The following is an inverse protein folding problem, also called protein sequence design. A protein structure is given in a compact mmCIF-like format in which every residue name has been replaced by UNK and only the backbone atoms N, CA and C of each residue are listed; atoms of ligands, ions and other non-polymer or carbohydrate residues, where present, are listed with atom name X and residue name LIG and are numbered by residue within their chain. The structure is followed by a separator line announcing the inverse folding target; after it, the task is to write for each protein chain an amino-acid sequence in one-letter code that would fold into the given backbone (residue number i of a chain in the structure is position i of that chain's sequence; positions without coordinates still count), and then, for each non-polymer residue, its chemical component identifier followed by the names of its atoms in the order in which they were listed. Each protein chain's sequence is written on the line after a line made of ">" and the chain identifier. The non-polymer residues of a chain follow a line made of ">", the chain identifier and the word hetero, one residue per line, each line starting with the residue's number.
data_IF_837710541854
#
_entry.id   IF_837710541854
#
_cell.length_a   1.000
_cell.length_b   1.000
_cell.length_c   1.000
_cell.angle_alpha   90.00
_cell.angle_beta   90.00
_cell.angle_gamma   90.00
#
_symmetry.space_group_name_H-M   'P 1'
#
loop_
_entity.id
_entity.type
_entity.pdbx_description
1 polymer ?
#
# COMPACT_ATOMS: atom_id res chain seq x y z
N UNK A 1 64.52 -2.06 -10.88
CA UNK A 1 63.63 -1.05 -10.35
C UNK A 1 61.76 -1.11 -10.94
N UNK A 2 61.08 -1.03 -10.44
CA UNK A 2 59.40 -2.09 -10.61
C UNK A 2 58.96 -0.94 -11.50
N UNK A 3 58.33 -1.56 -12.29
CA UNK A 3 56.72 -0.94 -13.47
C UNK A 3 56.13 -1.85 -13.44
N UNK A 4 54.70 -1.41 -12.38
CA UNK A 4 53.66 -1.85 -12.28
C UNK A 4 52.44 -0.70 -11.98
N UNK A 5 51.49 -0.89 -12.31
CA UNK A 5 50.39 0.27 -12.73
C UNK A 5 49.20 1.01 -12.33
N UNK A 6 49.11 1.90 -12.46
CA UNK A 6 48.00 3.09 -12.06
C UNK A 6 46.71 2.35 -11.70
N UNK A 7 45.93 1.77 -10.60
CA UNK A 7 44.90 1.78 -10.00
C UNK A 7 44.39 2.92 -10.13
N UNK A 8 43.40 2.88 -10.95
CA UNK A 8 42.35 4.06 -11.85
C UNK A 8 40.82 2.98 -11.24
N UNK A 9 40.65 3.47 -9.67
CA UNK A 9 39.38 3.26 -9.63
C UNK A 9 38.93 4.29 -10.00
N UNK A 10 37.61 3.90 -11.03
CA UNK A 10 37.08 5.02 -11.42
C UNK A 10 35.60 5.06 -10.59
N UNK A 11 35.31 5.70 -9.52
CA UNK A 11 34.32 6.23 -8.87
C UNK A 11 33.19 6.72 -9.66
N UNK A 12 32.43 6.12 -10.55
CA UNK A 12 31.57 6.12 -11.17
C UNK A 12 30.86 6.92 -10.20
N UNK A 13 30.93 8.44 -10.63
CA UNK A 13 29.51 9.74 -10.02
C UNK A 13 28.53 8.98 -10.96
N UNK A 14 27.56 8.42 -10.74
CA UNK A 14 26.47 8.48 -11.39
C UNK A 14 25.66 9.82 -11.44
N UNK A 15 26.03 10.95 -12.34
CA UNK A 15 25.79 11.70 -13.01
C UNK A 15 23.87 11.98 -12.25
N UNK A 16 23.30 13.04 -11.97
CA UNK A 16 21.83 13.09 -11.91
C UNK A 16 21.36 13.25 -13.59
N UNK A 17 22.19 12.89 -14.72
CA UNK A 17 21.60 12.93 -15.92
C UNK A 17 21.64 11.58 -16.60
N UNK A 18 21.66 10.41 -15.75
CA UNK A 18 21.73 8.80 -15.70
C UNK A 18 20.27 8.27 -15.43
N UNK A 19 19.66 7.43 -16.43
CA UNK A 19 18.69 6.49 -16.48
C UNK A 19 18.63 5.66 -15.36
N UNK A 20 17.88 6.02 -14.35
CA UNK A 20 18.39 4.46 -13.19
C UNK A 20 17.77 3.23 -13.59
N UNK A 21 17.11 3.17 -14.74
CA UNK A 21 16.12 2.13 -15.27
C UNK A 21 16.92 1.61 -16.53
N UNK A 22 17.81 2.09 -17.32
CA UNK A 22 18.35 1.55 -18.83
C UNK A 22 20.04 1.87 -17.75
N UNK A 23 20.29 2.22 -16.96
CA UNK A 23 21.85 2.81 -16.19
C UNK A 23 22.47 3.49 -17.60
N UNK A 24 22.06 4.06 -18.54
CA UNK A 24 22.55 5.18 -19.63
C UNK A 24 22.09 5.89 -19.64
N UNK A 25 22.62 7.31 -20.33
CA UNK A 25 22.61 8.49 -20.08
C UNK A 25 20.79 8.70 -20.77
N UNK A 26 19.63 9.59 -19.79
CA UNK A 26 18.55 9.49 -20.42
C UNK A 26 18.09 10.26 -21.66
N UNK A 27 17.84 9.52 -22.83
CA UNK A 27 17.26 9.74 -23.71
C UNK A 27 15.72 9.80 -23.78
N UNK A 28 15.03 10.91 -24.55
CA UNK A 28 14.25 11.99 -23.86
C UNK A 28 13.32 11.56 -23.09
N UNK A 29 13.88 12.61 -22.19
CA UNK A 29 13.74 13.35 -21.04
C UNK A 29 12.39 13.22 -20.38
N UNK A 30 11.51 12.33 -19.30
CA UNK A 30 10.50 12.31 -18.67
C UNK A 30 10.39 13.01 -17.11
N UNK A 31 10.14 13.83 -17.04
CA UNK A 31 10.83 14.11 -15.46
C UNK A 31 9.36 14.10 -14.14
N UNK A 32 9.31 12.83 -13.68
CA UNK A 32 8.15 12.88 -12.64
C UNK A 32 7.31 14.23 -11.65
N UNK A 33 6.23 13.83 -11.22
CA UNK A 33 6.05 14.70 -9.93
C UNK A 33 6.75 14.57 -8.67
N UNK A 34 7.42 13.62 -8.80
CA UNK A 34 8.79 13.28 -7.66
C UNK A 34 10.09 14.19 -8.13
N UNK A 35 10.26 14.62 -9.03
CA UNK A 35 11.07 15.33 -9.47
C UNK A 35 12.66 14.24 -10.19
N UNK A 36 12.02 13.06 -10.18
CA UNK A 36 13.05 12.24 -10.60
C UNK A 36 13.02 12.08 -12.25
N UNK A 37 14.02 11.90 -13.21
CA UNK A 37 14.02 11.70 -14.48
C UNK A 37 14.25 10.43 -14.81
N UNK A 38 13.82 10.43 -16.27
CA UNK A 38 14.20 8.63 -16.56
C UNK A 38 13.99 8.76 -18.43
N UNK A 39 14.63 7.77 -18.75
CA UNK A 39 13.89 7.74 -20.55
C UNK A 39 12.53 7.94 -20.49
N UNK A 40 11.90 8.16 -21.74
CA UNK A 40 10.74 7.98 -21.34
C UNK A 40 10.19 6.58 -21.72
N UNK A 41 10.73 5.56 -22.88
CA UNK A 41 10.17 4.57 -22.95
C UNK A 41 10.65 3.79 -21.81
N UNK A 42 11.50 3.88 -20.88
CA UNK A 42 12.02 3.10 -20.08
C UNK A 42 10.88 3.19 -18.59
N UNK A 43 10.44 4.29 -18.38
CA UNK A 43 9.29 4.46 -17.60
C UNK A 43 7.84 4.50 -17.78
N UNK A 44 7.76 4.52 -19.35
CA UNK A 44 6.45 4.11 -19.60
C UNK A 44 5.99 2.90 -19.70
N UNK A 45 7.39 2.00 -19.58
CA UNK A 45 7.45 0.70 -19.41
C UNK A 45 7.43 0.09 -18.08
N UNK A 46 8.05 0.78 -16.94
CA UNK A 46 7.50 0.51 -16.13
C UNK A 46 6.09 0.99 -15.64
N UNK A 47 5.74 2.03 -16.07
CA UNK A 47 3.99 2.28 -15.84
C UNK A 47 3.18 1.57 -16.46
N UNK A 48 3.33 0.84 -16.88
CA UNK A 48 2.16 -0.75 -17.62
C UNK A 48 1.86 -1.33 -16.60
N UNK A 49 3.45 -1.50 -16.08
CA UNK A 49 3.07 -2.44 -14.40
C UNK A 49 2.81 -2.07 -13.50
N UNK A 50 3.43 -0.92 -12.58
CA UNK A 50 2.95 -0.22 -11.46
C UNK A 50 3.63 0.95 -11.79
N UNK A 51 2.08 2.50 -11.73
CA UNK A 51 2.80 3.92 -12.36
C UNK A 51 3.23 4.16 -10.53
N UNK A 52 4.49 3.64 -10.17
CA UNK A 52 5.05 4.34 -9.12
C UNK A 52 6.94 4.58 -9.74
N UNK A 53 7.66 5.33 -8.88
CA UNK A 53 8.50 6.18 -9.55
C UNK A 53 9.72 4.94 -9.45
N UNK A 54 10.51 4.33 -9.56
CA UNK A 54 11.86 3.51 -9.58
C UNK A 54 12.74 3.89 -8.43
N UNK A 55 12.54 5.23 -8.24
CA UNK A 55 13.38 5.34 -6.90
C UNK A 55 12.88 5.50 -5.96
N UNK A 56 11.88 6.86 -5.64
CA UNK A 56 11.11 6.55 -4.58
C UNK A 56 9.64 6.12 -4.20
N UNK A 57 9.51 5.17 -5.43
CA UNK A 57 7.84 4.80 -5.37
C UNK A 57 6.53 5.81 -4.89
N UNK A 58 7.11 6.88 -5.21
CA UNK A 58 5.86 7.96 -5.25
C UNK A 58 5.30 7.01 -6.88
N UNK A 59 3.32 7.14 -6.61
CA UNK A 59 2.70 6.58 -7.10
C UNK A 59 2.54 7.90 -8.64
N UNK A 60 1.94 7.81 -9.58
CA UNK A 60 2.36 8.33 -10.81
C UNK A 60 1.03 8.35 -11.57
N UNK A 61 -0.35 8.13 -11.49
CA UNK A 61 -1.79 8.28 -11.97
C UNK A 61 -2.57 7.09 -10.79
N UNK A 62 -3.89 7.00 -11.04
CA UNK A 62 -4.29 6.23 -10.48
C UNK A 62 -4.48 4.88 -10.48
N UNK A 63 -3.82 4.26 -9.23
CA UNK A 63 -3.55 2.86 -9.27
C UNK A 63 -4.72 2.06 -8.51
N UNK A 64 -5.43 1.10 -8.80
CA UNK A 64 -6.23 0.12 -8.24
C UNK A 64 -5.90 -1.04 -8.02
N UNK A 65 -6.13 -1.44 -7.25
CA UNK A 65 -5.71 -3.13 -6.79
C UNK A 65 -6.81 -4.41 -7.49
N UNK A 66 -7.00 -5.31 -6.97
CA UNK A 66 -7.62 -6.38 -6.85
C UNK A 66 -8.44 -7.27 -6.17
N UNK A 67 -8.90 -5.89 -5.06
CA UNK A 67 -9.76 -6.36 -4.29
C UNK A 67 -11.31 -7.08 -5.11
N UNK A 68 -12.02 -7.67 -4.50
CA UNK A 68 -13.25 -8.36 -5.36
C UNK A 68 -14.05 -7.05 -4.79
N UNK A 69 -15.68 -7.50 -5.83
CA UNK A 69 -16.52 -6.04 -4.90
C UNK A 69 -16.72 -6.29 -3.69
N UNK A 70 -17.19 -5.55 -2.68
CA UNK A 70 -17.92 -5.57 -1.48
C UNK A 70 -18.62 -4.69 -1.27
N UNK A 71 -18.48 -4.54 0.31
CA UNK A 71 -19.03 -3.44 1.31
C UNK A 71 -17.95 -3.22 2.54
N UNK A 72 -17.68 -1.66 2.72
CA UNK A 72 -17.23 -1.27 3.69
C UNK A 72 -18.30 -0.46 4.44
N UNK A 73 -19.00 -0.28 5.91
CA UNK A 73 -19.23 0.30 6.56
C UNK A 73 -18.87 0.88 7.32
N UNK A 74 -19.30 2.26 8.15
CA UNK A 74 -18.82 3.06 8.71
C UNK A 74 -19.50 3.14 10.31
N UNK A 75 -19.54 2.74 11.38
CA UNK A 75 -20.43 3.60 12.11
C UNK A 75 -19.14 3.83 13.64
N UNK A 76 -20.01 4.79 14.63
CA UNK A 76 -19.25 5.42 15.41
C UNK A 76 -19.58 4.76 16.67
N UNK A 77 -18.80 4.41 17.98
CA UNK A 77 -19.21 3.99 19.14
C UNK A 77 -18.66 5.04 20.22
N UNK A 78 -19.17 5.03 21.79
CA UNK A 78 -18.76 5.82 22.69
C UNK A 78 -17.77 4.66 23.57
N UNK A 79 -17.18 3.58 22.89
CA UNK A 79 -16.32 2.81 23.42
C UNK A 79 -14.80 3.27 22.84
N UNK A 80 -13.97 3.35 24.27
CA UNK A 80 -12.35 4.63 24.29
C UNK A 80 -11.73 3.33 23.80
N UNK A 81 -10.73 3.49 23.08
CA UNK A 81 -9.79 2.28 22.95
C UNK A 81 -8.60 2.63 23.46
N UNK A 82 -7.59 1.64 24.51
CA UNK A 82 -6.20 2.12 25.16
C UNK A 82 -5.94 2.84 24.08
N UNK A 83 -5.04 3.94 24.93
CA UNK A 83 -4.35 4.78 24.44
C UNK A 83 -5.04 5.94 24.12
N UNK A 84 -6.06 5.73 23.43
CA UNK A 84 -7.12 6.82 23.39
C UNK A 84 -8.43 7.00 23.69
N UNK A 85 -8.33 7.58 25.42
CA UNK A 85 -9.27 7.84 26.45
C UNK A 85 -10.55 8.89 26.15
N UNK A 86 -9.62 9.70 25.60
CA UNK A 86 -10.42 10.70 25.21
C UNK A 86 -11.24 11.09 23.58
N UNK A 87 -11.26 10.07 23.19
CA UNK A 87 -12.44 10.15 21.78
C UNK A 87 -12.55 8.41 21.50
N UNK A 88 -14.06 8.52 20.91
CA UNK A 88 -14.54 7.11 20.99
C UNK A 88 -13.93 6.62 20.14
N UNK A 89 -14.72 5.64 19.47
CA UNK A 89 -14.17 4.47 18.70
C UNK A 89 -15.18 4.23 17.33
N UNK A 90 -13.97 4.79 15.91
CA UNK A 90 -14.79 4.07 14.68
C UNK A 90 -14.72 2.27 14.41
N UNK A 91 -15.80 2.27 14.06
CA UNK A 91 -15.91 1.06 13.86
C UNK A 91 -16.13 0.65 12.26
N UNK A 92 -15.55 -0.02 11.80
CA UNK A 92 -15.01 -0.36 10.04
C UNK A 92 -15.74 -1.49 9.84
N UNK A 93 -16.51 -2.34 8.86
CA UNK A 93 -17.10 -3.46 8.99
C UNK A 93 -17.12 -3.72 7.37
N UNK A 94 -16.31 -4.99 6.67
CA UNK A 94 -16.17 -4.98 6.02
C UNK A 94 -16.90 -6.54 5.24
N UNK A 95 -17.47 -6.57 4.28
CA UNK A 95 -17.96 -7.99 3.55
C UNK A 95 -17.60 -8.08 2.34
N UNK A 96 -17.78 -9.63 1.95
CA UNK A 96 -17.46 -9.72 0.85
C UNK A 96 -18.07 -11.04 0.44
N UNK A 97 -18.88 -10.99 -0.59
CA UNK A 97 -19.67 -12.15 -1.04
C UNK A 97 -18.73 -13.47 -1.25
N UNK A 98 -18.64 -14.60 -1.45
CA UNK A 98 -18.17 -15.40 -2.96
C UNK A 98 -18.15 -15.44 -4.20
N UNK A 99 -17.32 -15.44 -4.62
CA UNK A 99 -17.29 -15.32 -6.37
C UNK A 99 -16.09 -16.40 -6.90
N UNK A 100 -15.90 -15.91 -7.98
CA UNK A 100 -14.96 -16.38 -9.18
C UNK A 100 -14.19 -15.65 -9.02
N UNK A 101 -12.78 -15.70 -9.48
CA UNK A 101 -11.64 -15.15 -9.60
C UNK A 101 -11.66 -14.37 -11.09
N UNK A 102 -11.76 -13.16 -11.32
CA UNK A 102 -11.50 -12.41 -12.40
C UNK A 102 -10.17 -12.95 -13.36
N UNK A 103 -9.91 -12.16 -14.70
CA UNK A 103 -8.81 -11.90 -15.06
C UNK A 103 -7.55 -11.88 -14.37
N UNK A 104 -7.79 -10.69 -13.63
CA UNK A 104 -6.37 -9.82 -12.48
C UNK A 104 -6.16 -10.56 -11.40
N UNK A 105 -6.74 -11.73 -11.08
CA UNK A 105 -6.84 -12.63 -9.83
C UNK A 105 -5.87 -13.90 -10.05
N UNK A 106 -4.77 -14.40 -9.28
CA UNK A 106 -4.11 -15.25 -9.41
C UNK A 106 -4.67 -16.68 -10.31
N UNK A 107 -5.37 -16.97 -10.17
CA UNK A 107 -6.07 -18.11 -10.75
C UNK A 107 -7.74 -17.33 -11.13
N UNK A 108 -7.66 -17.34 -12.84
CA UNK A 108 -8.88 -17.04 -13.44
C UNK A 108 -9.78 -18.49 -13.81
N UNK A 109 -11.06 -17.68 -13.31
CA UNK A 109 -12.12 -18.80 -13.16
C UNK A 109 -12.43 -20.15 -12.05
N UNK A 110 -11.22 -19.65 -10.96
CA UNK A 110 -11.42 -20.41 -9.46
C UNK A 110 -12.11 -19.31 -8.83
N UNK A 111 -12.83 -20.48 -7.63
CA UNK A 111 -13.92 -20.00 -6.99
C UNK A 111 -13.08 -19.19 -5.31
N UNK A 112 -13.18 -18.37 -5.19
CA UNK A 112 -13.07 -17.63 -3.52
C UNK A 112 -14.08 -18.11 -2.36
N UNK A 113 -13.86 -18.15 -1.44
CA UNK A 113 -15.08 -17.88 -0.31
C UNK A 113 -15.18 -16.87 0.09
N UNK A 114 -16.22 -16.17 0.08
CA UNK A 114 -16.94 -14.58 0.86
C UNK A 114 -15.92 -14.21 2.04
N UNK A 115 -16.02 -13.24 3.21
CA UNK A 115 -15.33 -13.07 4.55
C UNK A 115 -16.14 -11.67 4.41
N UNK A 116 -16.02 -11.58 6.40
CA UNK A 116 -16.35 -10.41 6.84
C UNK A 116 -14.98 -9.64 7.84
N UNK A 117 -15.15 -8.79 7.75
CA UNK A 117 -14.22 -8.49 8.65
C UNK A 117 -14.04 -7.09 9.48
N UNK A 118 -13.96 -7.74 10.85
CA UNK A 118 -13.85 -5.98 11.47
C UNK A 118 -12.76 -5.03 12.12
N UNK A 119 -12.73 -3.93 11.76
CA UNK A 119 -11.63 -3.22 12.53
C UNK A 119 -12.16 -1.52 13.05
N UNK A 120 -11.39 -1.41 14.19
CA UNK A 120 -11.37 -0.10 14.88
C UNK A 120 -9.96 0.91 14.46
N UNK A 121 -10.78 2.28 14.67
CA UNK A 121 -10.10 3.52 14.92
C UNK A 121 -10.12 4.14 15.90
N UNK A 122 -9.49 4.79 17.11
CA UNK A 122 -10.08 6.03 17.49
C UNK A 122 -10.51 7.13 17.02
N UNK A 123 -11.92 7.28 17.77
CA UNK A 123 -12.62 8.96 17.15
C UNK A 123 -11.77 10.11 17.17
N UNK A 124 -10.71 9.86 17.07
CA UNK A 124 -10.00 11.19 17.04
C UNK A 124 -9.70 12.08 15.49
N UNK A 125 -8.75 12.92 15.80
CA UNK A 125 -8.74 14.28 14.17
C UNK A 125 -7.76 13.22 13.63
N UNK A 126 -6.83 12.69 14.23
CA UNK A 126 -6.00 11.51 13.51
C UNK A 126 -6.46 10.27 12.84
N UNK A 127 -7.16 9.42 13.84
CA UNK A 127 -8.08 8.23 13.12
C UNK A 127 -9.30 8.60 12.20
N UNK A 128 -10.16 9.87 12.23
CA UNK A 128 -10.71 10.44 11.16
C UNK A 128 -10.10 10.84 9.98
N UNK A 129 -8.60 11.09 9.90
CA UNK A 129 -7.87 11.22 8.56
C UNK A 129 -7.61 10.03 8.33
N UNK A 130 -6.65 8.74 8.52
CA UNK A 130 -6.70 7.42 8.51
C UNK A 130 -7.96 6.75 7.82
N UNK A 131 -9.41 7.51 8.41
CA UNK A 131 -10.65 6.47 7.96
C UNK A 131 -10.70 7.04 6.51
N UNK A 132 -10.27 8.26 5.86
CA UNK A 132 -10.84 9.11 5.03
C UNK A 132 -9.76 8.56 3.59
N UNK A 133 -8.32 8.22 4.28
CA UNK A 133 -7.88 7.73 3.54
C UNK A 133 -8.67 5.35 3.21
N UNK A 134 -8.90 5.19 4.45
CA UNK A 134 -8.81 3.66 3.95
C UNK A 134 -10.35 3.88 3.14
N UNK A 135 -10.80 4.62 2.86
CA UNK A 135 -11.94 4.70 2.23
C UNK A 135 -11.65 4.76 0.41
N UNK A 136 -10.86 5.91 0.76
CA UNK A 136 -9.94 6.31 -0.78
C UNK A 136 -9.58 4.88 -1.44
N UNK A 137 -8.71 4.52 -0.39
CA UNK A 137 -8.12 3.43 -0.79
C UNK A 137 -9.21 1.89 -1.14
N UNK A 138 -10.43 1.78 0.05
CA UNK A 138 -11.67 0.88 -0.34
C UNK A 138 -11.57 1.20 -2.19
N UNK A 139 -12.11 2.36 -2.46
CA UNK A 139 -12.69 2.87 -3.30
C UNK A 139 -11.60 2.14 -4.61
N UNK A 140 -10.48 2.25 -4.27
CA UNK A 140 -9.35 1.99 -5.45
C UNK A 140 -9.53 0.71 -5.08
N UNK A 141 -10.12 -0.46 -4.65
CA UNK A 141 -9.80 -1.36 -4.77
C UNK A 141 -8.51 -2.15 -3.95
N UNK A 142 -8.07 -1.18 -2.83
CA UNK A 142 -6.54 -1.70 -2.21
C UNK A 142 -6.16 -2.28 -1.26
N UNK A 143 -7.52 -2.11 -0.64
CA UNK A 143 -7.43 -3.06 1.37
C UNK A 143 -7.17 -4.57 1.24
N UNK A 144 -7.66 -4.83 0.15
CA UNK A 144 -7.84 -6.46 0.22
C UNK A 144 -7.52 -6.92 -1.24
N UNK A 145 -7.00 -8.34 -1.49
CA UNK A 145 -6.83 -8.96 -2.54
C UNK A 145 -7.04 -10.37 -2.74
N UNK A 146 -7.13 -11.21 -3.49
CA UNK A 146 -7.35 -12.73 -3.67
C UNK A 146 -6.01 -13.29 -3.64
N UNK A 147 -5.48 -14.35 -2.73
CA UNK A 147 -4.25 -14.37 -2.96
C UNK A 147 -4.42 -15.67 -1.61
N UNK A 148 -2.79 -15.66 -1.02
CA UNK A 148 -2.47 -16.64 0.50
C UNK A 148 -2.52 -16.00 1.11
N UNK A 149 -3.44 -16.22 2.13
CA UNK A 149 -3.49 -16.25 3.52
C UNK A 149 -2.09 -16.57 4.02
N UNK A 150 -1.62 -15.63 4.84
CA UNK A 150 -0.41 -15.43 5.61
C UNK A 150 -0.40 -16.33 7.16
N UNK A 151 -1.50 -15.87 7.30
CA UNK A 151 -2.02 -16.42 8.63
C UNK A 151 -2.53 -18.18 8.35
N UNK A 152 -3.01 -18.32 7.93
CA UNK A 152 -4.01 -20.06 7.65
C UNK A 152 -3.18 -20.57 6.17
N UNK A 153 -2.79 -20.44 5.80
CA UNK A 153 -1.32 -20.72 4.48
C UNK A 153 -2.22 -20.86 3.38
N UNK A 154 -3.85 -20.81 2.91
CA UNK A 154 -4.66 -21.11 2.23
C UNK A 154 -4.32 -20.00 1.28
N UNK A 155 -5.15 -20.68 -0.23
CA UNK A 155 -5.04 -19.80 -1.28
C UNK A 155 -6.29 -19.86 -1.74
N UNK A 156 -6.34 -18.87 -2.79
CA UNK A 156 -7.60 -18.18 -3.14
C UNK A 156 -8.58 -18.02 -2.05
N UNK A 157 -8.23 -17.05 -1.26
CA UNK A 157 -8.93 -16.32 -0.43
C UNK A 157 -9.25 -15.06 -0.52
N UNK A 158 -9.49 -14.05 0.04
CA UNK A 158 -9.90 -13.53 0.44
C UNK A 158 -8.89 -12.46 1.84
N UNK A 159 -7.89 -11.73 1.43
CA UNK A 159 -6.69 -11.36 2.28
C UNK A 159 -6.39 -10.20 2.52
N UNK A 160 -6.11 -9.47 3.53
CA UNK A 160 -5.40 -7.81 3.67
C UNK A 160 -4.42 -7.86 2.17
N UNK A 161 -4.35 -6.75 2.20
CA UNK A 161 -3.67 -5.85 0.87
C UNK A 161 -2.45 -5.00 1.40
N UNK A 162 -1.37 -5.72 2.37
CA UNK A 162 -0.13 -4.63 3.11
C UNK A 162 -0.87 -3.58 3.59
N UNK A 163 -2.13 -3.00 4.16
CA UNK A 163 -2.63 -2.14 5.03
C UNK A 163 -2.93 -2.67 5.98
N UNK A 164 -2.73 -2.71 7.11
CA UNK A 164 -2.39 -2.84 8.82
C UNK A 164 -3.85 -2.25 9.49
N UNK A 165 -4.46 -3.61 9.98
CA UNK A 165 -6.06 -3.04 10.37
C UNK A 165 -6.08 -3.79 12.01
N UNK A 166 -6.23 -2.26 12.32
CA UNK A 166 -6.88 -3.05 14.23
C UNK A 166 -7.90 -4.19 14.09
N UNK A 167 -8.32 -5.22 14.00
CA UNK A 167 -9.51 -5.91 14.25
C UNK A 167 -9.75 -6.59 15.50
N UNK A 168 -8.90 -6.15 16.55
CA UNK A 168 -8.57 -6.60 18.14
C UNK A 168 -9.13 -4.66 18.65
N UNK A 169 -9.96 -4.64 19.46
CA UNK A 169 -9.97 -3.43 20.58
C UNK A 169 -8.75 -3.79 21.22
N UNK A 170 -8.31 -4.39 21.89
CA UNK A 170 -7.18 -4.50 22.93
C UNK A 170 -5.78 -6.04 22.67
N UNK A 171 -5.09 -5.93 23.62
CA UNK A 171 -4.14 -6.69 23.34
C UNK A 171 -3.09 -6.52 22.52
N UNK A 172 -2.99 -5.28 22.18
CA UNK A 172 -1.55 -4.66 21.71
C UNK A 172 -1.61 -5.32 20.52
N UNK A 173 -0.55 -4.61 19.73
CA UNK A 173 0.17 -4.97 18.33
C UNK A 173 0.50 -6.53 17.84
N UNK A 174 0.89 -7.23 18.95
CA UNK A 174 0.46 -9.01 18.67
C UNK A 174 -0.79 -9.58 18.45
N UNK A 175 -1.69 -9.19 19.19
CA UNK A 175 -3.23 -9.18 18.99
C UNK A 175 -3.82 -8.50 17.89
N UNK A 176 -3.46 -7.52 17.01
CA UNK A 176 -3.39 -6.57 16.03
C UNK A 176 -4.27 -6.05 16.70
N UNK A 177 -4.31 -5.03 18.37
CA UNK A 177 -5.32 -4.58 18.74
C UNK A 177 -4.82 -3.30 19.67
N UNK A 178 -5.10 -3.12 20.34
CA UNK A 178 -4.99 -1.30 21.33
C UNK A 178 -4.32 -1.94 22.51
N UNK A 179 -3.59 -1.20 23.34
CA UNK A 179 -2.95 -0.01 22.91
C UNK A 179 -1.48 -0.06 21.56
N UNK A 180 -1.08 1.04 20.90
CA UNK A 180 -0.45 0.73 19.47
C UNK A 180 -0.31 2.00 19.55
N UNK A 181 0.86 2.89 19.84
CA UNK A 181 1.10 4.34 19.66
C UNK A 181 1.50 4.64 18.26
N UNK A 182 2.46 3.28 17.96
CA UNK A 182 2.71 4.02 16.23
C UNK A 182 1.68 3.68 15.06
N UNK A 183 0.80 3.09 15.58
CA UNK A 183 -0.34 2.17 14.63
C UNK A 183 -1.16 3.26 13.55
N UNK A 184 -1.53 4.70 13.78
CA UNK A 184 -2.13 5.39 12.75
C UNK A 184 -0.80 6.18 12.30
N UNK A 185 0.39 6.42 12.67
CA UNK A 185 1.82 6.74 11.34
C UNK A 185 1.75 5.54 10.85
N UNK A 186 2.02 4.64 11.07
CA UNK A 186 2.43 3.07 9.87
C UNK A 186 1.15 3.15 9.01
N UNK A 187 0.20 3.27 9.18
CA UNK A 187 -1.06 2.75 8.49
C UNK A 187 -0.91 3.69 7.52
N UNK A 188 -0.46 4.99 7.63
CA UNK A 188 -0.94 6.31 6.67
C UNK A 188 0.60 6.32 5.76
N UNK A 189 1.88 5.48 6.40
CA UNK A 189 2.98 5.29 5.81
C UNK A 189 2.41 4.11 4.44
N UNK A 190 2.00 2.77 5.31
CA UNK A 190 1.12 1.71 4.29
C UNK A 190 0.22 2.17 2.95
N UNK A 191 -0.46 2.90 3.54
CA UNK A 191 -1.85 3.89 2.49
C UNK A 191 -1.20 4.74 1.51
N UNK A 192 0.26 5.57 1.50
CA UNK A 192 0.65 6.28 1.03
C UNK A 192 2.18 5.56 0.05
N UNK A 193 2.40 4.49 0.64
CA UNK A 193 3.48 3.60 -0.19
C UNK A 193 2.22 2.59 -1.21
N UNK A 194 1.09 2.59 -1.04
CA UNK A 194 0.06 2.36 -1.79
C UNK A 194 -0.43 3.06 -2.88
N UNK A 195 -0.12 4.80 -3.25
CA UNK A 195 -0.35 5.63 -3.77
C UNK A 195 -1.58 6.43 -2.92
N UNK A 196 -2.02 6.41 -1.23
CA UNK A 196 -3.25 6.90 -1.21
C UNK A 196 -2.93 7.91 -0.37
N UNK A 197 -3.04 9.10 -0.77
CA UNK A 197 -1.88 10.72 0.11
C UNK A 197 -3.88 10.97 0.41
N UNK A 198 -3.60 12.06 1.16
CA UNK A 198 -4.81 13.27 0.98
C UNK A 198 -4.73 14.29 -0.43
N UNK A 199 -6.12 14.44 -0.48
CA UNK A 199 -5.92 15.14 -1.75
C UNK A 199 -5.44 17.25 -1.48
N UNK A 200 -4.60 17.15 -2.34
CA UNK A 200 -4.14 18.72 -2.30
C UNK A 200 -5.43 19.83 -2.75
#
# INVERSE_FOLDING_TARGET
>A
MESRPNDHTDVVHKSAEDCAICLDKIQGKKTLKCLHSFCSECIDSVFKFKPACPICNTYHGEYTGTQPEGTMTVTQSWLNLPGFEHCGCIVIQYSFPSGIQGPEHPNPGVRYSGTSRTAYLPDCKEGQKVLKLLKKAFDRRLIFTIGRSVTTGLNNVITWNDIHHKTNIDGGPQSFGYPDPDYLFRVQEELRLKGVTEDH
#
